data_IF_770807531051
#
_entry.id   IF_770807531051
#
_cell.length_a   1.000
_cell.length_b   1.000
_cell.length_c   1.000
_cell.angle_alpha   90.00
_cell.angle_beta   90.00
_cell.angle_gamma   90.00
#
_symmetry.space_group_name_H-M   'P 1'
#
loop_
_entity.id
_entity.type
_entity.pdbx_description
1 polymer ?
#
# COMPACT_ATOMS: atom_id res chain seq x y z
N UNK A 1 -5.82 8.94 -18.33
CA UNK A 1 -5.42 7.65 -17.38
C UNK A 1 -5.64 9.53 -16.10
N UNK A 2 -6.96 9.43 -15.66
CA UNK A 2 -7.11 10.08 -14.24
C UNK A 2 -6.62 11.76 -14.61
N UNK A 3 -6.94 12.19 -15.55
CA UNK A 3 -6.85 13.53 -15.82
C UNK A 3 -5.39 14.54 -15.72
N UNK A 4 -4.39 13.29 -15.53
CA UNK A 4 -2.95 13.63 -15.46
C UNK A 4 -2.06 13.43 -16.87
N UNK A 5 -1.85 14.65 -17.35
CA UNK A 5 -0.66 14.67 -18.87
C UNK A 5 0.29 13.09 -18.70
N UNK A 6 1.03 13.41 -17.32
CA UNK A 6 2.07 12.91 -17.13
C UNK A 6 1.65 11.54 -16.64
N UNK A 7 2.28 10.64 -17.89
CA UNK A 7 1.56 9.21 -18.02
C UNK A 7 2.68 8.01 -16.80
N UNK A 8 3.82 8.75 -16.24
CA UNK A 8 4.14 8.12 -15.52
C UNK A 8 3.68 8.63 -13.76
N UNK A 9 3.87 9.69 -13.78
CA UNK A 9 3.08 9.89 -12.52
C UNK A 9 1.60 9.53 -12.32
N UNK A 10 0.58 9.36 -13.63
CA UNK A 10 -0.54 8.75 -13.58
C UNK A 10 -0.79 7.46 -13.27
N UNK A 11 0.64 6.31 -13.77
CA UNK A 11 1.00 4.91 -13.38
C UNK A 11 0.80 4.64 -12.32
N UNK A 12 1.97 6.21 -11.37
CA UNK A 12 2.03 5.89 -9.31
C UNK A 12 0.97 6.46 -9.40
N UNK A 13 -0.28 7.03 -9.58
CA UNK A 13 -1.57 7.39 -8.89
C UNK A 13 -2.32 5.73 -9.19
N UNK A 14 -2.08 5.11 -10.23
CA UNK A 14 -2.85 3.75 -10.67
C UNK A 14 -2.56 2.68 -9.09
N UNK A 15 -1.03 2.87 -9.30
CA UNK A 15 -0.20 1.87 -8.18
C UNK A 15 -0.61 2.18 -7.38
N UNK A 16 -0.74 3.03 -6.53
CA UNK A 16 -1.09 3.93 -5.43
C UNK A 16 -2.57 3.46 -4.90
N UNK A 17 -3.82 3.19 -5.59
CA UNK A 17 -5.02 2.75 -5.31
C UNK A 17 -4.94 1.14 -5.12
N UNK A 18 -3.89 0.80 -6.43
CA UNK A 18 -4.28 -0.84 -6.79
C UNK A 18 -4.38 -1.71 -5.45
N UNK A 19 -3.90 -1.29 -4.26
CA UNK A 19 -3.82 -2.16 -2.95
C UNK A 19 -5.06 -2.51 -2.37
N UNK A 20 -5.51 -1.10 -2.35
CA UNK A 20 -6.64 -1.09 -1.91
C UNK A 20 -8.32 -1.89 -2.05
N UNK A 21 -7.97 -1.24 -3.76
CA UNK A 21 -8.64 -2.29 -4.91
C UNK A 21 -8.61 -4.03 -4.42
N UNK A 22 -7.63 -4.43 -4.26
CA UNK A 22 -7.03 -5.97 -4.53
C UNK A 22 -7.79 -6.09 -3.30
N UNK A 23 -7.25 -5.19 -1.53
CA UNK A 23 -7.43 -5.87 -0.67
C UNK A 23 -9.36 -5.80 -0.51
N UNK A 24 -10.37 -4.96 -1.12
CA UNK A 24 -11.49 -5.26 -1.42
C UNK A 24 -11.91 -6.51 -2.32
N UNK A 25 -11.13 -7.52 -3.00
CA UNK A 25 -11.73 -8.37 -4.00
C UNK A 25 -11.37 -9.47 -2.66
N UNK A 26 -10.82 -9.24 -1.54
CA UNK A 26 -10.06 -10.45 -0.33
C UNK A 26 -11.33 -10.65 0.27
N UNK A 27 -12.03 -9.21 0.82
CA UNK A 27 -13.33 -9.32 1.52
C UNK A 27 -14.40 -9.54 0.70
N UNK A 28 -14.07 -9.71 -0.52
CA UNK A 28 -15.17 -10.46 -1.65
C UNK A 28 -15.31 -11.72 -1.06
N UNK A 29 -14.44 -12.52 -0.42
CA UNK A 29 -14.43 -14.30 -0.36
C UNK A 29 -13.68 -14.71 -1.88
N UNK A 30 -13.22 -14.34 -2.78
CA UNK A 30 -12.24 -14.65 -3.75
C UNK A 30 -11.49 -16.05 -3.28
N UNK A 31 -11.63 -16.62 -4.45
CA UNK A 31 -10.52 -18.10 -4.00
C UNK A 31 -9.31 -17.75 -4.13
N UNK A 32 -8.59 -16.48 -4.66
CA UNK A 32 -7.26 -15.74 -3.99
C UNK A 32 -7.09 -15.74 -2.55
N UNK A 33 -7.64 -15.66 -1.98
CA UNK A 33 -7.44 -15.41 -0.59
C UNK A 33 -8.40 -14.07 -0.02
N UNK A 34 -7.80 -14.09 1.39
CA UNK A 34 -8.37 -12.81 2.01
C UNK A 34 -7.29 -11.58 2.30
N UNK A 35 -6.35 -11.47 1.25
CA UNK A 35 -5.10 -10.70 1.22
C UNK A 35 -4.89 -10.10 2.93
N UNK A 36 -3.68 -9.03 2.74
CA UNK A 36 -3.24 -8.76 3.99
C UNK A 36 -3.96 -8.36 5.26
N UNK A 37 -5.16 -7.95 4.13
CA UNK A 37 -6.13 -7.42 5.70
C UNK A 37 -7.39 -8.34 5.46
N UNK A 38 -7.43 -9.74 5.80
CA UNK A 38 -8.07 -10.72 5.76
C UNK A 38 -9.09 -10.96 6.78
N UNK A 39 -8.29 -11.08 8.08
CA UNK A 39 -8.57 -10.90 9.64
C UNK A 39 -9.43 -10.11 9.89
N UNK A 40 -10.12 -8.64 8.78
CA UNK A 40 -10.52 -8.02 9.48
C UNK A 40 -12.08 -8.33 8.93
N UNK A 41 -12.22 -9.70 8.05
CA UNK A 41 -13.12 -10.26 7.55
C UNK A 41 -14.51 -10.14 8.19
N UNK A 42 -15.82 -10.11 7.76
CA UNK A 42 -16.66 -10.14 8.86
C UNK A 42 -17.24 -11.40 9.14
N UNK A 43 -16.29 -12.62 8.33
CA UNK A 43 -16.41 -13.88 8.61
C UNK A 43 -15.73 -14.93 9.58
N UNK A 44 -14.54 -14.26 10.13
CA UNK A 44 -13.19 -14.32 10.79
C UNK A 44 -13.47 -13.50 12.52
N UNK A 45 -13.81 -14.71 13.25
CA UNK A 45 -13.74 -13.87 14.65
C UNK A 45 -12.68 -13.72 15.43
N UNK A 46 -12.92 -12.08 15.54
CA UNK A 46 -11.53 -11.29 16.19
C UNK A 46 -10.60 -12.17 17.63
N UNK A 47 -11.25 -12.96 18.18
CA UNK A 47 -10.88 -13.64 19.58
C UNK A 47 -9.93 -14.92 19.16
N UNK A 48 -9.76 -14.93 17.83
CA UNK A 48 -8.67 -16.93 17.96
C UNK A 48 -7.54 -16.52 17.75
N UNK A 49 -6.98 -15.10 17.17
CA UNK A 49 -5.95 -14.72 16.63
C UNK A 49 -5.89 -13.23 16.67
N UNK A 50 -5.20 -12.57 18.08
CA UNK A 50 -4.91 -11.27 17.70
C UNK A 50 -4.49 -10.96 17.37
N UNK A 51 -2.99 -11.32 16.87
CA UNK A 51 -2.09 -11.55 15.86
C UNK A 51 -2.53 -10.39 14.63
N UNK A 52 -3.26 -11.80 14.08
CA UNK A 52 -3.53 -11.61 12.52
C UNK A 52 -4.43 -10.18 12.66
N UNK A 53 -5.00 -10.05 13.53
CA UNK A 53 -5.93 -8.76 13.57
C UNK A 53 -4.95 -7.76 13.59
N UNK A 54 -3.97 -7.44 14.71
CA UNK A 54 -3.34 -6.08 14.76
C UNK A 54 -2.44 -6.47 13.19
N UNK A 55 -1.54 -7.31 12.76
CA UNK A 55 -1.19 -6.85 11.73
C UNK A 55 -1.86 -6.24 10.00
N UNK A 56 -3.15 -7.16 10.26
CA UNK A 56 -4.42 -6.32 9.39
C UNK A 56 -4.67 -5.33 9.47
N UNK A 57 -4.95 -4.48 11.04
CA UNK A 57 -5.50 -3.00 10.97
C UNK A 57 -3.80 -1.91 10.03
N UNK A 58 -2.69 -2.93 10.88
CA UNK A 58 -1.76 -1.65 10.05
C UNK A 58 -1.02 -1.88 8.84
N UNK A 59 -2.23 -2.78 8.13
CA UNK A 59 -1.80 -2.72 6.79
C UNK A 59 -3.00 -2.36 6.07
N UNK A 60 -3.68 -2.10 6.57
CA UNK A 60 -5.00 -1.73 6.35
C UNK A 60 -4.89 0.11 5.95
N UNK A 61 -4.17 0.35 7.70
CA UNK A 61 -3.51 1.67 7.62
C UNK A 61 -2.39 2.04 6.41
N UNK A 62 -1.60 1.36 6.53
CA UNK A 62 -0.96 1.64 5.24
C UNK A 62 -1.27 1.90 3.56
N UNK A 63 -2.22 0.72 3.23
CA UNK A 63 -3.01 0.72 2.40
C UNK A 63 -3.52 1.95 2.16
N UNK A 64 -4.49 2.76 3.23
CA UNK A 64 -5.39 3.83 2.97
C UNK A 64 -4.78 4.66 3.14
N UNK A 65 -3.46 5.03 3.74
CA UNK A 65 -2.73 6.04 3.38
C UNK A 65 -2.05 6.47 2.43
N UNK A 66 -1.52 5.43 1.71
CA UNK A 66 -1.17 4.66 0.27
C UNK A 66 -1.63 5.78 -0.96
N UNK A 67 -3.69 5.10 -0.84
CA UNK A 67 -4.62 5.51 -1.26
C UNK A 67 -4.92 7.33 -1.21
N UNK A 68 -4.80 7.63 -0.10
CA UNK A 68 -4.95 8.87 0.29
C UNK A 68 -3.97 9.54 -0.37
N UNK A 69 -2.36 9.42 -0.08
CA UNK A 69 -1.13 9.98 -0.88
C UNK A 69 -1.49 10.74 -2.76
N UNK A 70 -2.49 9.20 -3.13
CA UNK A 70 -2.76 8.91 -4.56
C UNK A 70 -3.91 9.87 -4.89
N UNK A 71 -4.40 9.99 -3.79
CA UNK A 71 -5.79 10.75 -4.14
C UNK A 71 -5.30 12.74 -4.04
N UNK A 72 -4.37 12.94 -3.02
CA UNK A 72 -3.52 14.51 -3.66
C UNK A 72 -3.07 14.33 -4.38
N UNK A 73 -2.60 13.43 -5.25
CA UNK A 73 -1.73 13.61 -6.50
C UNK A 73 -2.27 14.17 -7.79
N UNK A 74 -3.67 12.97 -7.10
CA UNK A 74 -5.22 13.17 -8.05
C UNK A 74 -5.89 14.65 -8.48
N UNK A 75 -6.06 15.01 -7.04
CA UNK A 75 -6.31 16.60 -6.86
C UNK A 75 -5.83 17.82 -7.47
N UNK A 76 -4.31 17.57 -7.05
CA UNK A 76 -3.33 18.51 -8.33
C UNK A 76 -3.33 18.44 -9.45
N UNK A 77 -3.64 17.08 -9.84
CA UNK A 77 -4.08 17.05 -11.36
C UNK A 77 -4.97 17.68 -11.93
N UNK A 78 -6.73 17.70 -11.00
CA UNK A 78 -7.64 18.77 -11.47
C UNK A 78 -7.25 19.85 -11.22
N UNK A 79 -6.55 19.90 -10.20
CA UNK A 79 -6.26 21.85 -10.30
C UNK A 79 -5.47 22.57 -11.44
N UNK A 80 -4.48 21.94 -11.72
CA UNK A 80 -3.75 22.06 -12.85
C UNK A 80 -4.03 21.69 -13.88
N UNK A 81 -5.16 21.44 -14.11
CA UNK A 81 -5.64 20.83 -15.83
C UNK A 81 -4.82 19.87 -16.67
N UNK A 82 -4.50 18.90 -15.38
CA UNK A 82 -3.48 17.52 -15.85
C UNK A 82 -1.85 18.04 -15.98
N UNK A 83 -0.86 19.43 -15.82
CA UNK A 83 0.09 19.65 -15.37
C UNK A 83 0.68 19.62 -14.20
N UNK A 84 0.72 18.85 -13.90
CA UNK A 84 0.59 18.41 -12.20
C UNK A 84 2.66 18.90 -12.20
N UNK A 85 2.84 20.07 -11.30
CA UNK A 85 4.31 20.37 -11.10
C UNK A 85 5.12 19.55 -10.48
N UNK A 86 6.05 19.15 -10.86
CA UNK A 86 6.96 18.13 -9.85
C UNK A 86 7.54 18.40 -8.94
N UNK A 87 7.48 20.07 -8.53
CA UNK A 87 8.06 20.03 -6.75
C UNK A 87 7.19 19.57 -6.28
N UNK A 88 5.74 20.15 -6.74
CA UNK A 88 4.16 19.89 -5.76
C UNK A 88 4.25 18.19 -5.75
N UNK A 89 4.60 17.36 -6.80
CA UNK A 89 4.04 15.88 -6.59
C UNK A 89 4.99 15.17 -5.92
N UNK A 90 6.23 15.92 -6.12
CA UNK A 90 7.41 15.10 -5.28
C UNK A 90 7.20 15.07 -3.30
N UNK A 91 6.62 15.99 -2.75
CA UNK A 91 6.68 15.33 -1.33
C UNK A 91 5.55 14.09 -1.51
N UNK A 92 4.52 14.02 -2.18
CA UNK A 92 3.60 12.45 -1.99
C UNK A 92 4.43 11.88 -2.71
N UNK A 93 4.76 11.74 -3.56
CA UNK A 93 5.84 10.43 -3.96
C UNK A 93 6.54 9.47 -3.41
N UNK A 94 7.22 10.97 -2.45
CA UNK A 94 8.24 10.63 -1.57
C UNK A 94 7.32 10.03 -0.13
N UNK A 95 6.38 10.58 0.35
CA UNK A 95 5.17 9.86 1.40
C UNK A 95 4.81 8.47 0.78
N UNK A 96 4.31 8.29 -0.30
CA UNK A 96 3.97 6.92 -0.75
C UNK A 96 4.80 6.09 -0.59
N UNK A 97 6.26 6.34 -1.21
CA UNK A 97 6.90 5.27 -1.34
C UNK A 97 7.77 5.04 0.12
N UNK A 98 7.57 5.97 0.83
CA UNK A 98 7.99 5.46 2.42
C UNK A 98 6.53 4.84 3.01
N UNK A 99 5.28 5.07 2.55
CA UNK A 99 4.34 4.32 3.20
C UNK A 99 4.11 2.81 2.77
N UNK A 100 4.28 2.95 1.43
CA UNK A 100 4.63 1.48 0.33
C UNK A 100 5.68 0.37 0.49
N UNK A 101 6.77 1.18 1.10
CA UNK A 101 8.09 0.57 1.12
C UNK A 101 7.55 -0.09 2.89
N UNK A 102 7.26 0.62 3.75
CA UNK A 102 7.10 0.14 5.46
C UNK A 102 6.04 -0.72 5.12
N UNK A 103 4.74 -0.77 4.21
CA UNK A 103 3.69 -1.46 4.28
C UNK A 103 4.22 -3.22 3.92
N UNK A 104 5.20 -3.01 2.86
CA UNK A 104 5.90 -4.24 2.45
C UNK A 104 6.64 -4.62 3.04
N UNK A 105 7.25 -4.07 3.84
CA UNK A 105 8.49 -4.22 4.47
C UNK A 105 7.60 -5.27 5.90
N UNK A 106 6.85 -4.80 6.44
CA UNK A 106 5.96 -5.38 7.99
C UNK A 106 5.41 -6.43 6.66
N UNK A 107 4.93 -6.51 5.73
CA UNK A 107 3.93 -7.88 5.09
C UNK A 107 5.00 -8.83 4.79
N UNK A 108 6.29 -8.67 4.65
CA UNK A 108 7.61 -9.63 4.26
C UNK A 108 7.80 -10.39 5.65
N UNK A 109 7.90 -9.44 6.64
CA UNK A 109 8.19 -9.49 8.20
C UNK A 109 7.03 -10.34 8.77
N UNK A 110 5.77 -10.28 8.72
CA UNK A 110 4.87 -11.23 9.26
C UNK A 110 5.11 -12.80 8.54
N UNK A 111 4.86 -12.89 7.23
CA UNK A 111 5.10 -13.75 6.59
C UNK A 111 6.10 -14.46 6.95
N UNK A 112 7.41 -14.10 6.64
CA UNK A 112 8.77 -14.79 6.89
C UNK A 112 9.10 -15.12 8.37
N UNK A 113 9.14 -14.10 9.04
CA UNK A 113 9.94 -14.17 10.58
C UNK A 113 8.64 -14.36 12.17
N UNK A 114 7.85 -13.80 11.28
CA UNK A 114 7.04 -13.93 12.49
C UNK A 114 6.93 -12.17 13.21
N UNK A 115 6.54 -11.51 13.71
CA UNK A 115 6.37 -10.08 14.39
C UNK A 115 5.55 -10.22 15.81
N UNK A 116 6.68 -9.34 16.70
CA UNK A 116 5.78 -9.48 18.00
C UNK A 116 4.74 -8.62 18.24
N UNK A 117 3.38 -8.87 18.64
CA UNK A 117 2.19 -8.65 19.15
C UNK A 117 1.77 -8.45 20.56
N UNK A 118 1.25 -7.10 20.26
CA UNK A 118 0.65 -6.37 22.40
C UNK A 118 -0.30 -7.87 22.58
N UNK A 119 -0.45 -8.08 23.95
CA UNK A 119 -1.35 -9.08 24.41
C UNK A 119 -1.25 -8.79 25.70
N UNK A 120 -2.85 -9.16 26.40
CA UNK A 120 -2.90 -9.05 27.87
C UNK A 120 -1.04 -9.73 28.31
N UNK A 121 -1.48 -10.75 28.00
CA UNK A 121 -0.08 -11.52 28.85
C UNK A 121 1.62 -10.70 28.26
N UNK A 122 1.10 -9.96 27.55
CA UNK A 122 2.41 -9.11 27.12
C UNK A 122 2.89 -9.14 25.90
N UNK A 123 4.15 -9.16 25.43
CA UNK A 123 4.41 -9.52 23.41
C UNK A 123 4.54 -10.87 23.81
N UNK A 124 3.85 -11.20 22.75
CA UNK A 124 3.47 -12.42 21.79
C UNK A 124 4.11 -12.80 20.72
N UNK A 125 5.50 -13.25 20.71
CA UNK A 125 6.04 -13.36 19.25
C UNK A 125 5.38 -14.58 18.73
N UNK A 126 5.14 -14.48 17.40
CA UNK A 126 4.24 -15.60 16.96
C UNK A 126 4.71 -15.99 15.73
N UNK A 127 4.44 -16.93 15.10
CA UNK A 127 5.15 -18.11 14.03
C UNK A 127 4.24 -17.16 12.62
N UNK A 128 5.08 -17.18 11.28
CA UNK A 128 5.09 -16.69 10.27
C UNK A 128 3.31 -17.15 9.86
N UNK A 129 2.85 -16.13 9.27
CA UNK A 129 1.25 -15.96 8.68
C UNK A 129 1.51 -16.95 7.36
N UNK A 130 0.82 -17.82 6.96
CA UNK A 130 0.69 -18.08 5.61
C UNK A 130 0.40 -17.29 4.50
N UNK A 131 1.39 -17.11 3.26
CA UNK A 131 0.95 -16.22 2.62
C UNK A 131 -0.29 -16.79 1.27
N UNK A 132 -1.30 -16.15 1.46
CA UNK A 132 -2.02 -16.25 0.20
C UNK A 132 -1.66 -15.31 -1.33
N UNK A 133 -2.41 -15.97 -2.33
CA UNK A 133 -2.74 -15.51 -3.79
C UNK A 133 -2.61 -13.74 -3.65
N UNK A 134 -3.92 -13.30 -3.27
CA UNK A 134 -4.22 -12.24 -3.29
C UNK A 134 -2.88 -11.37 -2.21
N UNK A 135 -2.79 -11.70 -1.29
CA UNK A 135 -1.55 -11.21 -0.12
C UNK A 135 -0.27 -10.95 -0.91
N UNK A 136 0.16 -11.88 -1.86
CA UNK A 136 1.66 -12.05 -2.64
C UNK A 136 1.16 -10.68 -4.10
N UNK A 137 -0.07 -10.64 -4.64
CA UNK A 137 -0.10 -10.29 -5.45
C UNK A 137 -0.06 -8.49 -5.09
N UNK A 138 -0.66 -7.95 -4.07
CA UNK A 138 -0.57 -6.66 -3.19
C UNK A 138 1.10 -6.63 -2.79
N UNK A 139 1.53 -7.44 -2.52
CA UNK A 139 3.02 -7.14 -2.46
C UNK A 139 3.42 -6.65 -3.78
N UNK A 140 3.68 -7.35 -5.17
CA UNK A 140 4.24 -7.61 -6.25
C UNK A 140 3.85 -5.81 -6.69
N UNK A 141 2.19 -5.36 -6.34
CA UNK A 141 2.04 -3.98 -6.63
C UNK A 141 3.07 -3.30 -5.92
N UNK A 142 3.01 -3.28 -4.41
CA UNK A 142 4.17 -2.25 -3.53
C UNK A 142 5.22 -2.22 -4.11
N UNK A 143 5.75 -3.32 -4.52
CA UNK A 143 7.52 -3.71 -5.02
C UNK A 143 7.32 -2.67 -6.60
N UNK A 144 6.49 -2.66 -7.02
CA UNK A 144 6.53 -2.08 -8.66
C UNK A 144 5.76 -0.47 -8.22
N UNK A 145 4.88 -0.37 -7.46
CA UNK A 145 5.41 1.17 -7.10
C UNK A 145 6.48 2.03 -6.65
N UNK A 146 7.14 0.86 -5.70
CA UNK A 146 8.52 1.50 -5.18
C UNK A 146 9.53 1.68 -6.20
N UNK A 147 10.09 0.87 -7.43
CA UNK A 147 10.48 1.30 -8.53
C UNK A 147 10.07 1.95 -9.48
N UNK A 148 8.39 2.30 -9.58
CA UNK A 148 8.54 3.21 -10.32
C UNK A 148 8.35 4.66 -9.83
N UNK A 149 8.79 4.55 -8.26
CA UNK A 149 8.57 6.41 -7.61
C UNK A 149 9.90 6.54 -7.58
N UNK A 150 10.45 5.50 -7.32
CA UNK A 150 12.48 5.90 -7.67
C UNK A 150 12.78 6.16 -8.83
N UNK A 151 12.07 5.61 -10.01
CA UNK A 151 12.38 5.96 -11.26
C UNK A 151 12.02 6.98 -11.27
N UNK A 152 11.02 7.99 -11.38
CA UNK A 152 10.15 9.31 -11.25
C UNK A 152 10.82 10.08 -10.34
N UNK A 153 11.17 9.96 -9.47
CA UNK A 153 11.96 10.75 -8.83
C UNK A 153 13.49 11.45 -9.30
N UNK A 154 14.17 10.07 -9.68
CA UNK A 154 15.32 10.43 -10.53
C UNK A 154 14.89 11.60 -11.91
N UNK A 155 14.58 10.77 -12.13
CA UNK A 155 13.64 11.55 -13.32
C UNK A 155 13.58 13.17 -13.57
N UNK A 156 12.71 13.17 -12.02
CA UNK A 156 12.05 14.54 -11.73
C UNK A 156 13.65 15.51 -10.96
N UNK A 157 14.31 14.65 -10.82
CA UNK A 157 15.74 15.56 -10.58
C UNK A 157 16.66 15.68 -11.16
N UNK A 158 16.46 15.34 -12.19
CA UNK A 158 17.31 15.48 -13.65
C UNK A 158 17.09 16.53 -14.43
N UNK A 159 15.59 17.03 -14.45
CA UNK A 159 15.23 17.92 -15.02
C UNK A 159 13.86 18.65 -14.22
N UNK A 160 14.89 19.46 -13.27
CA UNK A 160 13.94 20.87 -12.87
C UNK A 160 13.28 21.73 -13.83
N UNK A 161 11.95 21.38 -14.61
CA UNK A 161 11.22 22.24 -14.97
C UNK A 161 10.65 23.52 -13.68
N UNK A 162 10.80 24.62 -13.67
CA UNK A 162 9.99 25.45 -13.38
C UNK A 162 8.67 25.09 -13.11
#
# INVERSE_FOLDING_TARGET
MFGIRDRELGVLVALMFAPFGLQLLGWAGTPLGGGPCGAISPNQWLLEQPQAFFYAQIMLWGIALLMATGFFILMLGFMHNGMVPKAQARPFVWTGQAIGGLTAAIYVLTRTTGLPTPSPLGWLLSGAEPMDALGAIILLVLVAHGVWALRWQKRAYAHPVP
#
